data_IF_568240087145
#
_entry.id   IF_568240087145
#
_cell.length_a   1.000
_cell.length_b   1.000
_cell.length_c   1.000
_cell.angle_alpha   90.00
_cell.angle_beta   90.00
_cell.angle_gamma   90.00
#
_symmetry.space_group_name_H-M   'P 1'
#
loop_
_entity.id
_entity.type
_entity.pdbx_description
1 polymer ?
#
# COMPACT_ATOMS: atom_id res chain seq x y z
N UNK A 1 -3.85 -24.89 6.09
CA UNK A 1 -2.60 -24.09 6.62
C UNK A 1 -3.38 -22.96 6.10
N UNK A 2 -3.89 -21.84 6.62
CA UNK A 2 -4.22 -21.22 5.92
C UNK A 2 -2.90 -19.77 5.37
N UNK A 3 -2.86 -19.60 4.17
CA UNK A 3 -2.15 -19.01 3.53
C UNK A 3 -2.33 -17.37 4.21
N UNK A 4 -1.31 -17.06 5.21
CA UNK A 4 -1.54 -15.50 5.61
C UNK A 4 -1.93 -14.83 5.10
N UNK A 5 -2.66 -14.12 5.26
CA UNK A 5 -3.05 -12.63 4.34
C UNK A 5 -2.26 -11.48 5.20
N UNK A 6 -1.11 -11.46 4.01
CA UNK A 6 -0.29 -10.96 4.73
C UNK A 6 -0.40 -9.93 3.38
N UNK A 7 -0.45 -8.41 4.46
CA UNK A 7 -0.30 -7.34 3.63
C UNK A 7 0.81 -7.11 2.01
N UNK A 8 0.54 -7.02 1.11
CA UNK A 8 1.73 -6.45 0.02
C UNK A 8 1.62 -5.71 -1.07
N UNK A 9 2.55 -4.80 -1.38
CA UNK A 9 2.46 -3.07 -2.54
C UNK A 9 4.10 -4.53 -3.54
N UNK A 10 3.55 -4.90 -4.99
CA UNK A 10 3.98 -5.24 -6.04
C UNK A 10 4.26 -3.73 -6.83
N UNK A 11 5.10 -3.09 -7.06
CA UNK A 11 5.13 -1.86 -7.60
C UNK A 11 6.15 -2.95 -9.27
N UNK A 12 5.07 -2.04 -10.20
CA UNK A 12 5.44 -2.63 -11.76
C UNK A 12 6.27 -1.18 -12.49
N UNK A 13 7.71 -1.18 -12.47
CA UNK A 13 7.83 -0.06 -12.97
C UNK A 13 7.96 0.16 -15.00
N UNK A 14 7.52 -1.34 -15.48
CA UNK A 14 7.59 -1.20 -16.92
C UNK A 14 5.96 -0.42 -17.02
N UNK A 15 5.02 -0.99 -16.93
CA UNK A 15 3.57 -0.85 -16.78
C UNK A 15 3.55 1.00 -16.07
N UNK A 16 4.41 1.37 -15.13
CA UNK A 16 4.51 2.57 -14.10
C UNK A 16 2.93 2.41 -13.17
N UNK A 17 2.84 1.09 -12.83
CA UNK A 17 1.54 0.42 -12.25
C UNK A 17 2.21 0.02 -10.87
N UNK A 18 1.17 0.24 -9.63
CA UNK A 18 1.52 -1.12 -8.66
C UNK A 18 0.72 -1.58 -7.86
N UNK A 19 0.45 -2.64 -7.84
CA UNK A 19 -0.47 -3.40 -6.79
C UNK A 19 -0.75 -3.77 -5.52
N UNK A 20 -1.55 -3.45 -5.11
CA UNK A 20 -1.93 -3.52 -3.44
C UNK A 20 -2.63 -4.80 -3.10
N UNK A 21 -1.75 -5.04 -2.36
CA UNK A 21 -2.62 -6.68 -1.88
C UNK A 21 -2.76 -6.61 -0.15
N UNK A 22 -3.86 -6.77 0.12
CA UNK A 22 -4.23 -6.83 1.71
C UNK A 22 -5.04 -7.68 2.39
N UNK A 23 -4.76 -8.92 1.97
CA UNK A 23 -4.90 -10.36 2.07
C UNK A 23 -6.03 -10.35 1.51
N UNK A 24 -6.91 -10.30 1.14
CA UNK A 24 -8.49 -10.86 0.52
C UNK A 24 -8.57 -9.82 -0.96
N UNK A 25 -8.29 -8.97 -0.50
CA UNK A 25 -8.32 -7.46 -1.16
C UNK A 25 -7.21 -7.39 -2.34
N UNK A 26 -6.90 -7.35 -3.43
CA UNK A 26 -6.15 -7.05 -4.18
C UNK A 26 -6.36 -5.87 -5.72
N UNK A 27 -5.85 -4.64 -5.64
CA UNK A 27 -6.00 -3.60 -7.05
C UNK A 27 -5.02 -2.97 -7.17
N UNK A 28 -4.97 -2.71 -8.59
CA UNK A 28 -3.87 -2.56 -9.21
C UNK A 28 -4.16 -1.00 -9.81
N UNK A 29 -3.43 -0.18 -9.34
CA UNK A 29 -2.85 1.28 -9.58
C UNK A 29 -2.11 2.21 -10.45
N UNK A 30 -2.06 3.28 -11.01
CA UNK A 30 -1.06 3.71 -11.43
C UNK A 30 0.01 4.01 -10.25
N UNK A 31 1.56 4.48 -10.81
CA UNK A 31 2.21 5.10 -9.61
C UNK A 31 1.77 6.18 -9.51
N UNK A 32 1.45 7.46 -10.39
CA UNK A 32 0.77 8.61 -10.11
C UNK A 32 0.12 8.77 -8.78
N UNK A 33 -1.03 7.94 -8.59
CA UNK A 33 -1.75 8.10 -7.33
C UNK A 33 -1.05 7.02 -6.38
N UNK A 34 0.16 6.68 -6.18
CA UNK A 34 0.73 6.17 -5.12
C UNK A 34 0.86 7.25 -4.08
N UNK A 35 1.02 8.54 -4.36
CA UNK A 35 1.18 9.44 -3.21
C UNK A 35 -0.12 9.90 -2.24
N UNK A 36 -0.73 10.12 -3.73
CA UNK A 36 -2.82 10.11 -3.16
C UNK A 36 -2.72 9.25 -2.22
N UNK A 37 -2.46 7.92 -2.65
CA UNK A 37 -2.79 6.80 -1.40
C UNK A 37 -2.21 6.78 -0.08
N UNK A 38 -0.98 7.21 0.03
CA UNK A 38 -0.11 7.56 0.96
C UNK A 38 -0.54 8.74 1.88
N UNK A 39 -1.51 9.63 1.47
CA UNK A 39 -1.75 10.72 2.16
C UNK A 39 -3.16 10.47 2.64
N UNK A 40 -4.06 9.17 1.92
CA UNK A 40 -5.44 8.76 2.33
C UNK A 40 -5.71 7.97 3.41
N UNK A 41 -4.39 6.96 3.46
CA UNK A 41 -3.93 5.90 4.60
C UNK A 41 -3.24 6.90 5.77
N UNK A 42 -2.33 7.74 5.84
CA UNK A 42 -2.19 8.47 6.75
C UNK A 42 -3.17 9.15 7.34
N UNK A 43 -4.11 10.33 6.82
CA UNK A 43 -5.30 10.49 7.10
C UNK A 43 -6.45 9.50 7.57
N UNK A 44 -6.56 8.43 7.19
CA UNK A 44 -7.41 7.01 7.91
C UNK A 44 -6.89 6.60 9.43
N UNK A 45 -5.12 6.59 9.11
CA UNK A 45 -4.19 6.45 10.36
C UNK A 45 -4.77 7.55 11.57
N UNK A 46 -4.79 8.57 11.05
CA UNK A 46 -5.19 9.68 12.42
C UNK A 46 -6.46 10.13 12.38
N UNK A 47 -7.73 9.58 11.62
CA UNK A 47 -9.01 9.46 12.25
C UNK A 47 -9.80 8.61 13.06
N UNK A 48 -8.86 6.92 12.77
CA UNK A 48 -9.20 5.99 13.10
C UNK A 48 -8.55 5.32 14.06
N UNK A 49 -8.11 5.26 15.38
CA UNK A 49 -6.93 4.88 16.08
C UNK A 49 -6.93 2.82 16.81
N UNK A 50 -8.30 2.45 16.01
CA UNK A 50 -8.91 1.30 16.21
C UNK A 50 -7.99 0.21 15.68
N UNK A 51 -7.56 0.81 14.40
CA UNK A 51 -6.90 -0.03 13.27
C UNK A 51 -5.53 0.12 12.87
N UNK A 52 -4.93 0.99 14.21
CA UNK A 52 -3.14 1.80 13.75
C UNK A 52 -2.58 0.63 12.72
N UNK A 53 -2.27 -0.30 13.34
CA UNK A 53 -1.53 -1.58 12.81
C UNK A 53 -1.85 -2.32 11.25
N UNK A 54 -2.78 -1.97 11.08
CA UNK A 54 -3.32 -2.36 9.80
C UNK A 54 -2.83 -1.20 8.33
N UNK A 55 -3.10 0.00 8.40
CA UNK A 55 -2.93 1.32 8.55
C UNK A 55 -1.49 1.51 8.28
N UNK A 56 -0.85 1.36 9.01
CA UNK A 56 0.99 1.52 9.49
C UNK A 56 1.36 0.65 8.27
N UNK A 57 0.89 -0.92 8.57
CA UNK A 57 1.56 -1.42 7.31
C UNK A 57 1.61 -1.44 6.31
N UNK A 58 0.52 -0.94 5.80
CA UNK A 58 0.03 -0.35 4.09
C UNK A 58 0.75 0.29 3.81
N UNK A 59 0.77 1.91 4.51
CA UNK A 59 1.52 3.00 4.70
C UNK A 59 3.05 2.60 4.33
N UNK A 60 3.44 1.83 4.94
CA UNK A 60 4.87 1.16 4.63
C UNK A 60 5.39 0.39 4.00
N UNK A 61 4.46 -0.47 3.21
CA UNK A 61 4.61 -0.93 1.68
C UNK A 61 4.68 0.19 0.88
N UNK A 62 3.54 0.81 0.87
CA UNK A 62 3.44 1.81 -0.35
C UNK A 62 4.87 2.67 -0.33
N UNK A 63 4.98 3.53 0.80
CA UNK A 63 6.15 4.29 0.91
C UNK A 63 7.32 3.44 0.52
N UNK A 64 7.63 1.90 0.43
CA UNK A 64 8.58 1.24 -0.01
C UNK A 64 8.72 0.83 -1.63
N UNK A 65 7.27 0.33 -1.77
CA UNK A 65 7.07 0.47 -3.32
C UNK A 65 7.56 2.27 -4.03
N UNK A 66 7.32 3.56 -3.46
CA UNK A 66 7.67 4.24 -3.87
C UNK A 66 9.09 4.68 -3.77
N UNK A 67 9.67 4.47 -2.65
CA UNK A 67 11.44 4.17 -2.59
C UNK A 67 12.27 3.24 -3.91
N UNK A 68 11.05 2.39 -4.34
CA UNK A 68 11.58 1.82 -5.27
C UNK A 68 11.45 2.42 -6.57
N UNK A 69 10.73 3.21 -6.69
CA UNK A 69 10.37 3.97 -8.15
C UNK A 69 11.18 5.22 -7.95
N UNK A 70 11.73 6.04 -6.94
CA UNK A 70 12.72 6.69 -7.10
C UNK A 70 13.93 6.65 -7.24
N UNK A 71 14.61 4.95 -7.07
CA UNK A 71 15.61 4.76 -7.10
C UNK A 71 16.03 3.70 -8.59
#
# INVERSE_FOLDING_TARGET
MAQKNEANCTLDREAGTFTLALGTWENTYPVADLDRWLAFYRSQREHFPKSLDTYDRTIALLEQAQARLQG
#
